data_IF_539388655341
#
_entry.id   IF_539388655341
#
_cell.length_a   1.000
_cell.length_b   1.000
_cell.length_c   1.000
_cell.angle_alpha   90.00
_cell.angle_beta   90.00
_cell.angle_gamma   90.00
#
_symmetry.space_group_name_H-M   'P 1'
#
loop_
_entity.id
_entity.type
_entity.pdbx_description
1 polymer ?
#
# COMPACT_ATOMS: atom_id res chain seq x y z
N UNK A 1 7.34 12.41 -45.83
CA UNK A 1 6.28 12.13 -46.25
C UNK A 1 5.23 11.97 -45.50
N UNK A 2 4.64 13.21 -45.09
CA UNK A 2 4.09 13.25 -43.79
C UNK A 2 3.12 12.09 -42.76
N UNK A 3 3.26 11.08 -42.04
CA UNK A 3 2.96 10.33 -41.58
C UNK A 3 1.32 11.24 -40.62
N UNK A 4 0.41 10.95 -41.11
CA UNK A 4 -0.62 11.39 -40.57
C UNK A 4 -1.31 11.22 -39.24
N UNK A 5 -1.54 11.85 -38.23
CA UNK A 5 -2.05 11.96 -37.68
C UNK A 5 -2.89 10.72 -37.44
N UNK A 6 -2.87 9.87 -36.34
CA UNK A 6 -3.91 8.65 -36.38
C UNK A 6 -4.78 9.46 -34.91
N UNK A 7 -5.72 10.03 -35.24
CA UNK A 7 -6.65 10.38 -34.18
C UNK A 7 -6.85 8.73 -33.72
N UNK A 8 -6.91 8.62 -32.74
CA UNK A 8 -7.48 7.58 -31.55
C UNK A 8 -8.67 8.22 -30.95
N UNK A 9 -9.78 7.63 -32.12
CA UNK A 9 -11.06 7.57 -31.78
C UNK A 9 -10.60 6.32 -31.00
N UNK A 10 -10.81 5.88 -29.98
CA UNK A 10 -10.84 4.52 -29.05
C UNK A 10 -11.94 5.07 -27.58
N UNK A 11 -12.33 3.92 -27.64
CA UNK A 11 -12.84 3.60 -26.49
C UNK A 11 -12.63 3.77 -25.21
N UNK A 12 -13.23 4.75 -24.31
CA UNK A 12 -12.31 4.94 -22.62
C UNK A 12 -13.09 4.60 -21.98
N UNK A 13 -13.23 3.37 -21.28
CA UNK A 13 -14.00 2.66 -20.91
C UNK A 13 -14.18 3.44 -19.49
N UNK A 14 -15.58 3.49 -18.76
CA UNK A 14 -14.98 3.20 -17.46
C UNK A 14 -14.99 2.02 -16.56
N UNK A 15 -14.19 2.38 -15.49
CA UNK A 15 -13.75 1.12 -14.80
C UNK A 15 -14.37 1.52 -13.27
N UNK A 16 -15.25 0.30 -12.87
CA UNK A 16 -16.29 0.23 -11.93
C UNK A 16 -15.52 0.10 -10.67
N UNK A 17 -15.20 0.93 -9.68
CA UNK A 17 -14.84 1.11 -8.58
C UNK A 17 -15.80 0.19 -7.75
N UNK A 18 -17.17 -0.23 -7.21
CA UNK A 18 -18.02 -0.39 -7.23
C UNK A 18 -19.89 0.12 -7.23
N UNK A 19 -20.34 -0.42 -7.23
CA UNK A 19 -22.05 -0.05 -7.89
C UNK A 19 -22.81 -0.29 -6.37
N UNK A 20 -23.33 1.02 -6.45
CA UNK A 20 -24.28 1.55 -4.77
C UNK A 20 -25.33 2.07 -6.02
N UNK A 21 -26.27 1.10 -4.97
CA UNK A 21 -27.73 1.44 -5.12
C UNK A 21 -28.17 2.49 -4.12
N UNK A 22 -29.18 3.70 -4.56
CA UNK A 22 -29.41 4.91 -4.11
C UNK A 22 -31.19 4.89 -4.60
N UNK A 23 -32.25 4.10 -4.11
CA UNK A 23 -33.42 4.00 -4.43
C UNK A 23 -33.54 3.64 -5.90
N UNK A 24 -34.00 4.44 -7.01
CA UNK A 24 -34.11 4.00 -8.23
C UNK A 24 -32.81 4.10 -9.26
N UNK A 25 -31.73 4.87 -8.41
CA UNK A 25 -30.45 5.00 -9.18
C UNK A 25 -29.55 3.80 -8.89
N UNK A 26 -28.49 4.12 -9.52
CA UNK A 26 -26.78 3.16 -10.07
C UNK A 26 -25.86 4.45 -10.04
N UNK A 27 -25.03 4.03 -8.85
CA UNK A 27 -23.87 5.31 -8.95
C UNK A 27 -23.05 4.32 -8.98
N UNK A 28 -22.24 4.86 -10.55
CA UNK A 28 -20.48 4.03 -10.15
C UNK A 28 -19.64 4.94 -10.93
N UNK A 29 -19.26 4.76 -9.71
CA UNK A 29 -17.54 5.89 -9.84
C UNK A 29 -16.63 4.87 -10.53
N UNK A 30 -15.21 5.59 -10.99
CA UNK A 30 -14.26 4.96 -11.72
C UNK A 30 -13.69 4.76 -10.55
N UNK A 31 -12.68 3.31 -10.81
CA UNK A 31 -11.51 3.26 -9.66
C UNK A 31 -10.85 4.20 -9.81
N UNK A 32 -10.20 5.16 -10.35
CA UNK A 32 -8.90 5.72 -10.73
C UNK A 32 -9.05 7.29 -11.17
N UNK A 33 -10.42 7.60 -11.64
CA UNK A 33 -10.99 8.49 -12.08
C UNK A 33 -11.43 9.58 -11.37
N UNK A 34 -11.73 11.61 -11.57
CA UNK A 34 -12.95 11.86 -10.60
C UNK A 34 -14.30 11.57 -11.29
N UNK A 35 -14.56 10.74 -11.50
CA UNK A 35 -16.15 10.75 -12.07
C UNK A 35 -16.84 9.15 -11.81
N UNK A 36 -18.02 9.85 -11.88
CA UNK A 36 -19.14 8.62 -11.65
C UNK A 36 -20.48 8.86 -12.39
N UNK A 37 -20.37 7.24 -13.26
CA UNK A 37 -21.92 7.50 -13.55
C UNK A 37 -23.11 7.10 -12.89
N UNK A 38 -24.59 8.41 -13.33
CA UNK A 38 -25.35 8.09 -12.30
C UNK A 38 -26.52 7.93 -13.41
N UNK A 39 -27.09 6.59 -13.08
CA UNK A 39 -27.93 5.80 -14.16
C UNK A 39 -29.30 5.28 -13.43
N UNK A 40 -30.61 5.67 -13.89
CA UNK A 40 -31.71 5.31 -13.59
C UNK A 40 -32.13 4.36 -13.99
N UNK A 41 -32.59 3.25 -13.10
CA UNK A 41 -32.59 1.88 -13.20
C UNK A 41 -34.08 1.17 -14.08
N UNK A 42 -35.16 2.18 -14.28
CA UNK A 42 -36.26 1.83 -14.60
C UNK A 42 -36.80 3.27 -15.96
N UNK A 43 -36.97 2.39 -17.61
CA UNK A 43 -37.10 2.90 -18.48
C UNK A 43 -35.94 3.14 -19.69
N UNK A 44 -35.49 1.98 -20.30
CA UNK A 44 -35.31 1.62 -21.83
C UNK A 44 -34.39 3.02 -22.03
N UNK A 45 -32.88 2.35 -22.13
CA UNK A 45 -31.83 3.21 -22.47
C UNK A 45 -31.67 4.36 -21.59
N UNK A 46 -31.20 3.88 -20.43
CA UNK A 46 -31.87 5.11 -19.04
C UNK A 46 -30.17 6.17 -19.17
N UNK A 47 -31.17 7.58 -19.51
CA UNK A 47 -29.81 8.31 -19.24
C UNK A 47 -28.81 8.45 -18.86
N UNK A 48 -27.55 8.33 -18.88
CA UNK A 48 -26.13 8.08 -18.19
C UNK A 48 -25.92 9.67 -18.12
N UNK A 49 -26.38 10.39 -17.03
CA UNK A 49 -26.16 11.46 -16.51
C UNK A 49 -24.37 11.35 -15.58
N UNK A 50 -23.35 12.10 -15.80
CA UNK A 50 -21.99 11.64 -15.30
C UNK A 50 -21.89 12.99 -14.45
N UNK A 51 -20.91 12.79 -13.50
CA UNK A 51 -20.74 13.44 -12.13
C UNK A 51 -19.07 13.41 -12.49
N UNK A 52 -18.74 14.88 -12.03
CA UNK A 52 -17.34 14.69 -11.85
C UNK A 52 -17.05 15.48 -10.97
N UNK A 53 -15.85 15.50 -10.63
CA UNK A 53 -14.69 16.61 -9.59
C UNK A 53 -13.47 16.41 -9.85
N UNK A 54 -12.99 16.90 -10.83
CA UNK A 54 -11.24 17.09 -11.06
C UNK A 54 -11.02 18.26 -10.24
N UNK A 55 -11.40 19.26 -9.83
CA UNK A 55 -10.84 19.42 -8.80
C UNK A 55 -10.71 19.33 -7.20
N UNK A 56 -11.17 18.06 -6.44
CA UNK A 56 -11.46 17.44 -5.39
C UNK A 56 -9.68 18.08 -4.88
N UNK A 57 -9.87 17.95 -3.69
CA UNK A 57 -8.03 17.44 -3.08
C UNK A 57 -8.00 16.27 -3.54
N UNK A 58 -6.56 16.11 -3.79
CA UNK A 58 -5.87 14.75 -3.64
C UNK A 58 -5.07 14.31 -2.53
N UNK A 59 -4.85 13.50 -2.60
CA UNK A 59 -3.94 13.00 -1.40
C UNK A 59 -2.16 13.70 -2.07
N UNK A 60 -1.69 13.88 -1.13
CA UNK A 60 0.12 14.72 -1.33
C UNK A 60 0.50 14.03 -2.42
N UNK A 61 0.54 12.84 -2.79
CA UNK A 61 1.28 11.45 -3.68
C UNK A 61 0.01 11.15 -4.34
N UNK A 62 0.83 10.10 -5.74
CA UNK A 62 -0.52 9.66 -6.35
C UNK A 62 -1.20 8.49 -5.98
N UNK A 63 -2.34 8.56 -6.64
CA UNK A 63 -3.50 7.92 -6.10
C UNK A 63 -2.57 6.58 -6.25
N UNK A 64 -3.04 5.38 -5.21
CA UNK A 64 -2.47 3.69 -5.21
C UNK A 64 -3.80 2.94 -4.87
N UNK A 65 -5.06 3.59 -4.41
CA UNK A 65 -6.05 2.49 -4.13
C UNK A 65 -7.55 4.04 -3.82
N UNK A 66 -8.23 3.13 -4.75
CA UNK A 66 -9.69 4.15 -3.95
C UNK A 66 -10.53 2.95 -3.47
N UNK A 67 -11.45 3.25 -2.67
CA UNK A 67 -12.67 2.24 -2.14
C UNK A 67 -13.62 3.43 -1.96
N UNK A 68 -14.97 2.11 -2.03
CA UNK A 68 -16.32 3.54 -1.95
C UNK A 68 -16.71 2.47 -0.91
N UNK A 69 -17.09 3.49 -0.24
CA UNK A 69 -18.15 3.07 0.92
C UNK A 69 -19.14 3.94 0.79
N UNK A 70 -20.62 2.96 0.68
CA UNK A 70 -21.84 2.94 0.24
C UNK A 70 -22.57 3.60 1.52
N UNK A 71 -23.54 4.41 1.26
CA UNK A 71 -24.41 4.77 2.31
C UNK A 71 -25.76 4.64 1.63
N UNK A 72 -27.17 4.67 2.39
CA UNK A 72 -28.32 5.24 1.55
C UNK A 72 -28.80 6.13 1.18
N UNK A 73 -28.20 7.43 0.77
CA UNK A 73 -28.08 8.13 0.46
C UNK A 73 -26.95 8.60 -0.58
N UNK A 74 -26.21 7.83 -0.89
CA UNK A 74 -24.97 7.97 -1.67
C UNK A 74 -23.96 7.01 -1.65
N UNK A 75 -22.73 7.49 -2.33
CA UNK A 75 -21.36 6.60 -1.63
C UNK A 75 -20.15 7.95 -1.50
N UNK A 76 -19.53 7.71 -0.38
CA UNK A 76 -18.23 8.06 -0.30
C UNK A 76 -17.14 6.99 -1.15
N UNK A 77 -16.62 8.09 -1.63
CA UNK A 77 -15.26 7.46 -2.54
C UNK A 77 -13.78 8.07 -1.78
N UNK A 78 -13.29 7.49 -1.26
CA UNK A 78 -12.34 7.73 -0.78
C UNK A 78 -10.57 7.03 -0.98
N UNK A 79 -9.64 8.24 -1.47
CA UNK A 79 -8.60 7.97 -2.01
C UNK A 79 -7.43 7.93 -1.42
N UNK A 80 -6.70 6.93 -1.42
CA UNK A 80 -5.70 6.71 -0.45
C UNK A 80 -4.45 6.76 -1.35
N UNK A 81 -3.35 7.65 -1.00
CA UNK A 81 -1.84 7.08 -1.15
C UNK A 81 -1.43 6.64 0.00
N UNK A 82 -0.82 5.83 -0.65
CA UNK A 82 0.41 4.99 0.72
C UNK A 82 1.84 5.65 0.56
N UNK A 83 2.33 5.91 1.15
CA UNK A 83 4.26 6.11 1.63
C UNK A 83 4.40 5.48 2.47
N UNK A 84 5.94 5.29 2.49
CA UNK A 84 6.59 4.45 3.37
C UNK A 84 6.58 4.65 5.28
N UNK A 85 6.19 6.34 5.53
CA UNK A 85 6.37 6.57 6.30
C UNK A 85 5.03 7.45 7.03
N UNK A 86 4.05 7.53 6.37
CA UNK A 86 2.85 7.96 5.79
C UNK A 86 2.15 7.53 4.69
N UNK A 87 0.68 7.17 5.32
CA UNK A 87 -0.47 6.91 4.04
C UNK A 87 -1.75 8.70 4.52
N UNK A 88 -1.89 9.07 3.41
CA UNK A 88 -2.56 10.32 3.49
C UNK A 88 -4.24 10.12 2.17
N UNK A 89 -5.35 10.22 3.03
CA UNK A 89 -6.42 9.94 2.68
C UNK A 89 -7.32 11.41 2.41
N UNK A 90 -8.15 10.90 0.87
CA UNK A 90 -8.77 12.00 0.70
C UNK A 90 -10.42 11.45 0.36
N UNK A 91 -11.49 11.80 0.26
CA UNK A 91 -13.08 11.43 0.20
C UNK A 91 -14.18 12.45 -0.10
N UNK A 92 -14.65 11.46 -1.58
CA UNK A 92 -15.58 13.07 -1.83
C UNK A 92 -16.97 11.59 -2.31
N UNK A 93 -17.79 12.56 -1.48
CA UNK A 93 -19.52 12.42 -1.43
C UNK A 93 -19.94 12.37 -2.65
N UNK A 94 -20.70 11.18 -3.36
CA UNK A 94 -21.18 11.21 -4.82
C UNK A 94 -22.83 10.63 -4.42
N UNK A 95 -24.09 11.56 -4.83
CA UNK A 95 -25.45 11.25 -4.74
C UNK A 95 -25.68 11.30 -6.24
N UNK A 96 -27.16 10.85 -6.11
CA UNK A 96 -27.92 10.71 -7.31
C UNK A 96 -28.37 12.64 -7.40
N UNK A 97 -28.26 13.31 -6.58
CA UNK A 97 -28.28 14.78 -6.49
C UNK A 97 -26.87 15.69 -7.63
N UNK A 98 -25.70 15.15 -7.14
CA UNK A 98 -24.57 15.52 -7.41
C UNK A 98 -23.59 15.67 -6.66
N UNK A 99 -22.36 15.94 -7.04
CA UNK A 99 -21.17 15.78 -5.67
C UNK A 99 -20.77 16.71 -4.48
N UNK A 100 -20.74 16.11 -3.84
CA UNK A 100 -20.54 16.83 -2.22
C UNK A 100 -19.38 17.89 -1.94
N UNK A 101 -18.77 18.24 -1.09
CA UNK A 101 -17.53 18.89 -0.87
C UNK A 101 -16.83 17.14 -1.05
N UNK A 102 -14.92 17.88 -1.00
CA UNK A 102 -14.33 17.15 -1.18
C UNK A 102 -13.77 17.79 0.19
N UNK A 103 -12.97 16.51 0.78
CA UNK A 103 -12.44 16.40 2.54
C UNK A 103 -11.00 15.60 2.76
N UNK A 104 -10.07 16.56 3.22
CA UNK A 104 -9.00 15.86 3.24
C UNK A 104 -8.75 14.93 4.62
N UNK A 105 -8.79 13.83 4.48
CA UNK A 105 -9.03 12.76 5.97
C UNK A 105 -7.70 12.75 6.30
N UNK A 106 -6.40 13.40 5.64
CA UNK A 106 -5.29 13.19 6.28
C UNK A 106 -4.92 11.55 6.64
N UNK A 107 -3.93 11.59 7.52
CA UNK A 107 -3.90 9.68 7.83
C UNK A 107 -5.47 8.89 8.56
N UNK A 108 -6.52 10.00 8.69
CA UNK A 108 -7.36 9.03 9.76
C UNK A 108 -8.25 8.12 8.57
N UNK A 109 -8.29 6.72 9.51
CA UNK A 109 -8.77 5.34 8.42
C UNK A 109 -10.50 5.80 8.20
N UNK A 110 -11.31 5.15 7.13
CA UNK A 110 -12.48 5.01 7.31
C UNK A 110 -12.76 3.81 7.97
N UNK A 111 -13.80 4.02 8.83
CA UNK A 111 -13.77 2.88 9.79
C UNK A 111 -15.51 2.65 10.05
N UNK A 112 -16.08 3.49 9.55
CA UNK A 112 -17.62 3.14 8.95
C UNK A 112 -18.66 4.43 7.81
N UNK A 113 -19.83 4.05 7.49
CA UNK A 113 -20.38 4.96 6.11
C UNK A 113 -22.10 4.84 6.95
N UNK A 114 -22.45 5.92 7.14
CA UNK A 114 -24.15 6.09 7.71
C UNK A 114 -24.79 6.99 6.57
N UNK A 115 -25.99 7.32 7.22
CA UNK A 115 -26.94 7.94 5.88
C UNK A 115 -26.95 9.40 6.23
N UNK A 116 -25.85 9.98 6.80
CA UNK A 116 -25.58 11.44 7.31
C UNK A 116 -24.12 11.97 7.04
N UNK A 117 -23.15 10.38 6.99
CA UNK A 117 -21.86 10.74 6.47
C UNK A 117 -20.83 8.82 6.61
N UNK A 118 -19.53 10.10 7.05
CA UNK A 118 -18.43 8.84 6.56
C UNK A 118 -17.65 9.24 7.96
N UNK A 119 -17.52 7.78 8.67
CA UNK A 119 -16.53 7.82 9.86
C UNK A 119 -15.53 7.09 10.24
N UNK A 120 -14.54 8.22 10.23
CA UNK A 120 -13.01 8.16 10.29
C UNK A 120 -12.30 8.14 11.70
N UNK A 121 -11.81 6.96 12.08
CA UNK A 121 -11.08 6.80 12.66
C UNK A 121 -8.97 7.18 13.20
N UNK A 122 -8.81 6.92 14.45
CA UNK A 122 -7.21 6.78 14.31
C UNK A 122 -6.62 6.06 13.20
N UNK A 123 -5.55 6.73 12.77
CA UNK A 123 -4.80 5.93 11.30
C UNK A 123 -4.06 4.41 11.87
N UNK A 124 -3.71 4.57 12.79
CA UNK A 124 -3.03 3.32 13.52
C UNK A 124 -4.03 1.88 13.78
N UNK A 125 -3.31 0.80 13.38
CA UNK A 125 -4.01 -0.41 13.83
C UNK A 125 -3.97 -0.88 15.15
N UNK A 126 -4.56 -1.72 15.63
CA UNK A 126 -4.93 -2.61 17.31
C UNK A 126 -2.82 -2.97 16.99
N UNK A 127 -2.53 -3.59 16.32
CA UNK A 127 -1.35 -4.20 16.25
C UNK A 127 -0.29 -3.24 16.49
N UNK A 128 -0.63 -1.76 16.77
CA UNK A 128 0.27 -0.81 17.22
C UNK A 128 0.76 -0.60 18.71
N UNK A 129 -0.43 -1.54 19.22
CA UNK A 129 -0.07 -1.50 21.13
C UNK A 129 -0.02 -2.72 21.01
N UNK A 130 1.32 -3.85 20.34
CA UNK A 130 1.59 -4.51 20.79
C UNK A 130 2.75 -4.19 21.88
N UNK A 131 3.55 -4.91 22.61
CA UNK A 131 5.17 -4.31 22.92
C UNK A 131 5.65 -4.32 21.63
N UNK A 132 6.21 -3.20 21.48
CA UNK A 132 6.91 -3.27 20.63
C UNK A 132 8.42 -3.82 20.66
N UNK A 133 8.55 -5.34 19.41
CA UNK A 133 9.40 -6.17 19.50
C UNK A 133 10.77 -4.86 20.25
N UNK A 134 11.27 -4.97 21.08
CA UNK A 134 12.25 -3.76 21.42
C UNK A 134 13.28 -4.14 20.31
N UNK A 135 13.10 -2.81 19.54
CA UNK A 135 13.36 -2.83 17.92
C UNK A 135 13.51 -1.50 17.73
N UNK A 136 13.48 -0.35 18.80
CA UNK A 136 14.03 0.86 17.91
C UNK A 136 15.13 1.25 18.76
N UNK A 137 16.20 -0.01 19.60
CA UNK A 137 16.87 0.45 20.32
C UNK A 137 17.95 -0.13 19.30
N UNK A 138 18.25 1.18 18.34
CA UNK A 138 19.83 1.56 18.20
C UNK A 138 21.03 0.96 18.72
N UNK A 139 21.67 -0.38 19.21
CA UNK A 139 22.59 -0.90 20.10
C UNK A 139 23.60 -0.97 19.38
N UNK A 140 24.35 0.19 20.07
CA UNK A 140 25.61 0.14 18.89
C UNK A 140 26.75 -1.16 18.63
N UNK A 141 25.95 -1.72 17.40
CA UNK A 141 27.30 -2.01 16.38
C UNK A 141 28.48 -1.51 16.38
N UNK A 142 29.60 -1.84 16.45
CA UNK A 142 30.69 -0.96 16.78
C UNK A 142 30.95 -0.76 15.44
N UNK A 143 31.77 0.54 14.90
CA UNK A 143 32.03 0.97 13.87
C UNK A 143 32.97 0.19 12.90
N UNK A 144 32.50 -1.02 12.05
CA UNK A 144 32.83 -1.97 11.88
C UNK A 144 33.72 -1.30 10.48
N UNK A 145 35.00 -0.63 10.57
CA UNK A 145 35.92 -0.54 9.35
C UNK A 145 35.69 -1.64 8.34
N UNK A 146 35.13 -1.58 7.62
CA UNK A 146 34.34 -2.11 6.10
C UNK A 146 35.29 -2.44 5.53
N UNK A 147 36.45 -1.49 5.08
CA UNK A 147 37.66 -1.83 4.64
C UNK A 147 38.60 -3.19 4.87
N UNK A 148 38.33 -2.82 6.21
CA UNK A 148 39.16 -4.15 6.98
C UNK A 148 39.18 -5.59 7.24
N UNK A 149 37.54 -5.69 6.39
CA UNK A 149 37.15 -7.03 6.41
C UNK A 149 37.87 -8.20 6.00
N UNK A 150 37.60 -9.44 6.23
CA UNK A 150 38.10 -10.40 5.22
C UNK A 150 36.56 -10.55 4.16
N UNK A 151 37.13 -11.10 3.03
CA UNK A 151 36.12 -11.35 1.84
C UNK A 151 35.56 -12.94 2.49
N UNK A 152 34.67 -12.70 2.55
CA UNK A 152 33.93 -14.38 2.41
C UNK A 152 33.95 -14.88 0.92
N UNK A 153 33.72 -14.16 -0.50
CA UNK A 153 33.28 -14.41 -1.70
C UNK A 153 34.51 -14.18 -2.21
N UNK A 154 35.22 -15.16 -3.25
CA UNK A 154 36.25 -14.80 -3.83
C UNK A 154 36.51 -15.20 -5.26
N UNK A 155 35.05 -15.96 -5.99
CA UNK A 155 34.57 -16.56 -7.03
C UNK A 155 34.19 -15.62 -8.04
N UNK A 156 34.67 -15.49 -9.38
CA UNK A 156 34.12 -14.60 -10.06
C UNK A 156 32.58 -13.94 -10.28
N UNK A 157 32.48 -12.69 -11.01
CA UNK A 157 31.50 -12.35 -10.98
C UNK A 157 30.82 -13.34 -11.25
N UNK A 158 30.57 -13.94 -12.53
CA UNK A 158 29.65 -14.49 -13.99
C UNK A 158 30.34 -15.75 -13.36
N UNK A 159 29.74 -16.74 -13.88
CA UNK A 159 30.15 -18.26 -14.39
C UNK A 159 31.11 -18.43 -15.96
N UNK A 160 31.93 -19.05 -15.97
CA UNK A 160 33.04 -19.32 -16.85
C UNK A 160 31.92 -19.41 -18.32
N UNK A 161 31.59 -18.18 -19.43
CA UNK A 161 30.70 -18.46 -20.39
C UNK A 161 30.85 -19.63 -21.29
N UNK A 162 32.08 -20.64 -21.51
CA UNK A 162 32.17 -21.54 -22.08
C UNK A 162 31.96 -23.12 -21.06
N UNK A 163 31.18 -22.87 -19.75
CA UNK A 163 30.65 -23.99 -19.31
C UNK A 163 29.17 -23.71 -18.61
N UNK A 164 28.73 -22.77 -19.14
CA UNK A 164 27.55 -21.73 -18.18
C UNK A 164 26.44 -22.95 -19.67
N UNK A 165 25.71 -23.35 -19.20
CA UNK A 165 24.05 -23.68 -19.34
C UNK A 165 22.88 -22.59 -18.52
N UNK A 166 22.24 -21.97 -19.71
CA UNK A 166 21.22 -21.19 -19.21
C UNK A 166 19.81 -22.62 -18.50
N UNK A 167 19.70 -21.97 -17.00
CA UNK A 167 18.99 -22.86 -16.01
C UNK A 167 17.54 -23.26 -17.27
N UNK A 168 17.13 -24.46 -17.55
CA UNK A 168 15.40 -24.89 -18.04
C UNK A 168 14.57 -23.70 -17.21
N UNK A 169 13.55 -23.72 -17.87
CA UNK A 169 12.27 -23.22 -16.92
C UNK A 169 11.43 -24.02 -15.85
N UNK A 170 11.68 -24.02 -15.21
CA UNK A 170 11.77 -24.83 -13.90
C UNK A 170 9.87 -25.54 -14.31
N UNK A 171 9.45 -26.62 -13.75
CA UNK A 171 9.02 -27.46 -13.14
C UNK A 171 8.17 -26.73 -12.19
N UNK A 172 7.24 -26.38 -11.87
CA UNK A 172 6.75 -25.64 -10.83
C UNK A 172 6.50 -26.78 -10.11
N UNK A 173 7.43 -27.16 -9.09
CA UNK A 173 7.28 -27.76 -7.81
C UNK A 173 6.55 -27.48 -6.89
N UNK A 174 5.37 -28.40 -7.18
CA UNK A 174 4.00 -28.45 -5.92
C UNK A 174 4.48 -27.70 -4.60
N UNK A 175 4.25 -26.94 -4.49
CA UNK A 175 3.16 -26.38 -3.22
C UNK A 175 4.19 -27.33 -1.79
N UNK A 176 4.91 -26.72 -1.25
CA UNK A 176 5.56 -26.93 0.29
C UNK A 176 6.42 -25.64 0.73
N UNK A 177 5.95 -24.75 0.78
CA UNK A 177 6.63 -23.48 1.33
C UNK A 177 7.57 -23.87 2.96
N UNK A 178 8.53 -23.88 2.64
CA UNK A 178 9.91 -23.92 3.78
C UNK A 178 10.30 -22.22 3.31
N UNK A 179 10.49 -21.76 4.42
CA UNK A 179 11.02 -20.25 4.40
C UNK A 179 11.91 -20.23 3.29
N UNK A 180 12.09 -19.55 2.42
CA UNK A 180 12.87 -18.74 1.68
C UNK A 180 14.39 -19.40 1.36
N UNK A 181 14.46 -19.98 0.72
CA UNK A 181 15.42 -20.41 -0.26
C UNK A 181 15.58 -19.47 -1.53
N UNK A 182 16.70 -18.33 -1.39
CA UNK A 182 17.21 -17.25 -2.20
C UNK A 182 18.23 -18.38 -3.07
N UNK A 183 18.37 -18.44 -4.49
CA UNK A 183 18.80 -19.61 -4.77
C UNK A 183 20.39 -19.24 -5.22
N UNK A 184 21.46 -19.70 -3.80
CA UNK A 184 22.28 -19.42 -3.83
C UNK A 184 23.41 -19.00 -2.78
N UNK A 185 22.11 -19.60 -1.82
CA UNK A 185 22.69 -19.29 -0.68
C UNK A 185 22.65 -20.82 -0.01
N UNK A 186 24.16 -21.53 0.40
CA UNK A 186 23.56 -22.76 1.31
C UNK A 186 23.14 -22.44 2.64
N UNK A 187 22.24 -23.35 2.79
CA UNK A 187 21.26 -23.49 4.14
C UNK A 187 21.58 -22.58 5.39
N UNK A 188 20.96 -21.51 5.99
CA UNK A 188 21.21 -20.50 6.99
C UNK A 188 21.93 -19.30 7.14
N UNK A 189 22.31 -18.20 5.68
CA UNK A 189 22.73 -17.53 5.45
C UNK A 189 21.70 -16.16 5.50
N UNK A 190 21.41 -15.38 7.00
CA UNK A 190 20.84 -14.29 6.52
C UNK A 190 21.52 -12.85 6.23
N UNK A 191 21.63 -12.39 5.12
CA UNK A 191 22.37 -10.81 4.59
C UNK A 191 21.22 -9.73 4.99
N UNK A 192 21.18 -8.94 5.84
CA UNK A 192 20.71 -8.04 6.98
C UNK A 192 21.91 -6.62 6.08
N UNK A 193 21.98 -5.91 4.73
CA UNK A 193 22.32 -4.53 4.38
C UNK A 193 21.33 -3.27 5.43
N UNK A 194 21.07 -2.75 6.35
CA UNK A 194 21.15 -1.66 6.91
C UNK A 194 22.43 -0.97 7.26
N UNK A 195 22.66 0.59 6.84
CA UNK A 195 23.19 1.48 6.98
C UNK A 195 22.55 2.39 7.70
N UNK A 196 22.27 2.18 9.91
CA UNK A 196 21.88 3.20 10.80
C UNK A 196 23.13 2.97 11.71
N UNK A 197 23.58 3.98 12.25
CA UNK A 197 24.89 3.69 13.33
C UNK A 197 24.09 3.56 14.70
N UNK A 198 24.87 2.97 15.56
CA UNK A 198 23.97 2.83 16.85
C UNK A 198 24.89 3.03 18.44
N UNK A 199 23.96 2.74 19.26
CA UNK A 199 24.80 3.29 21.09
C UNK A 199 24.62 2.16 21.88
N UNK A 200 25.69 2.00 22.64
CA UNK A 200 26.05 0.55 24.03
C UNK A 200 25.34 0.78 25.31
N UNK A 201 24.12 0.61 24.99
CA UNK A 201 23.50 0.02 26.36
C UNK A 201 22.08 -0.61 27.04
N UNK A 202 21.84 -1.67 25.35
CA UNK A 202 20.63 -2.31 25.98
C UNK A 202 21.17 -3.35 26.73
N UNK A 203 20.23 -3.26 28.04
CA UNK A 203 20.75 -4.20 28.95
C UNK A 203 19.89 -5.53 28.62
N UNK A 204 20.09 -6.58 28.93
CA UNK A 204 19.47 -8.09 29.42
C UNK A 204 18.22 -8.35 29.45
N UNK A 205 16.91 -7.93 28.74
CA UNK A 205 15.40 -8.47 29.24
C UNK A 205 15.64 -10.02 29.35
N UNK A 206 16.15 -10.64 30.25
CA UNK A 206 15.58 -12.03 30.23
C UNK A 206 13.71 -12.07 30.61
N UNK A 207 13.36 -12.66 29.32
CA UNK A 207 11.82 -12.57 29.78
C UNK A 207 11.25 -13.02 27.81
N UNK A 208 10.75 -14.06 27.71
CA UNK A 208 10.62 -14.30 26.48
C UNK A 208 9.22 -13.48 26.19
N UNK A 209 9.40 -12.77 25.10
CA UNK A 209 8.75 -11.56 24.83
C UNK A 209 7.78 -12.41 24.77
N UNK A 210 7.15 -13.06 24.25
CA UNK A 210 5.51 -14.19 24.12
C UNK A 210 4.75 -13.95 25.29
N UNK A 211 5.31 -13.70 26.36
CA UNK A 211 4.88 -13.77 27.94
C UNK A 211 4.11 -12.51 28.20
N UNK A 212 4.65 -11.45 27.49
CA UNK A 212 4.19 -9.77 28.46
C UNK A 212 2.87 -9.50 27.64
N UNK A 213 1.90 -8.98 29.08
CA UNK A 213 0.63 -9.18 28.98
C UNK A 213 0.43 -7.99 27.00
N UNK A 214 -0.32 -7.83 27.05
CA UNK A 214 -1.17 -6.44 26.34
C UNK A 214 -1.11 -5.29 26.56
N UNK A 215 -0.79 -4.05 25.83
CA UNK A 215 -0.74 -3.09 25.85
C UNK A 215 -1.72 -2.46 25.58
N UNK A 216 -2.55 -1.31 26.88
CA UNK A 216 -3.64 -0.91 27.00
C UNK A 216 -4.11 -0.19 25.69
N UNK A 217 -5.10 0.25 25.39
CA UNK A 217 -5.69 1.02 24.02
C UNK A 217 -5.64 2.39 24.59
N UNK A 218 -5.05 3.63 23.87
CA UNK A 218 -5.11 4.97 24.33
C UNK A 218 -6.57 5.49 23.50
N UNK A 219 -6.93 6.28 24.47
CA UNK A 219 -8.49 7.15 24.00
C UNK A 219 -8.01 7.71 22.61
N UNK A 220 -8.95 7.54 21.94
CA UNK A 220 -9.38 7.68 20.29
C UNK A 220 -10.90 8.65 19.82
N UNK A 221 -10.48 9.56 19.35
CA UNK A 221 -11.33 10.71 18.29
C UNK A 221 -11.67 9.91 16.76
N UNK A 222 -13.27 9.42 17.24
CA UNK A 222 -13.93 9.08 16.12
C UNK A 222 -14.25 10.36 15.11
N UNK A 223 -14.59 10.36 13.88
CA UNK A 223 -14.92 12.02 13.36
C UNK A 223 -16.20 11.35 12.50
N UNK A 224 -17.20 12.02 12.50
CA UNK A 224 -18.33 11.73 11.50
C UNK A 224 -18.44 13.15 10.07
N UNK A 225 -18.12 12.82 9.45
CA UNK A 225 -17.82 13.55 8.08
C UNK A 225 -19.29 13.91 7.23
N UNK A 226 -19.93 14.94 7.43
CA UNK A 226 -21.32 15.06 6.54
C UNK A 226 -20.56 15.59 5.38
N UNK A 227 -21.54 15.39 3.81
CA UNK A 227 -21.51 15.54 2.54
C UNK A 227 -21.01 17.05 2.36
N UNK A 228 -21.21 17.56 2.92
CA UNK A 228 -21.05 19.26 2.94
C UNK A 228 -19.55 19.59 3.79
N UNK A 229 -18.97 18.73 4.12
CA UNK A 229 -17.63 18.79 5.27
C UNK A 229 -18.16 19.22 6.61
N UNK A 230 -19.15 19.05 6.81
CA UNK A 230 -19.17 18.91 8.28
C UNK A 230 -18.71 18.17 9.33
N UNK A 231 -18.11 18.68 10.30
CA UNK A 231 -17.14 17.43 11.10
C UNK A 231 -18.17 17.42 12.62
N UNK A 232 -18.28 15.99 12.91
CA UNK A 232 -18.80 15.80 14.39
C UNK A 232 -17.90 14.47 15.08
N UNK A 233 -16.88 15.53 16.16
CA UNK A 233 -16.12 14.61 16.87
C UNK A 233 -16.76 13.68 18.25
N UNK A 234 -16.46 12.41 18.12
CA UNK A 234 -16.49 11.95 19.74
C UNK A 234 -15.72 11.22 20.19
N UNK A 235 -15.33 11.53 21.45
CA UNK A 235 -14.29 11.24 22.22
C UNK A 235 -14.36 9.35 22.49
N UNK A 236 -13.84 9.14 22.29
CA UNK A 236 -13.96 7.59 23.29
C UNK A 236 -12.25 6.95 23.66
N UNK A 237 -12.63 6.53 24.99
CA UNK A 237 -11.43 6.29 26.15
C UNK A 237 -10.80 4.74 25.52
N UNK A 238 -10.67 4.20 24.60
CA UNK A 238 -10.31 3.48 23.77
C UNK A 238 -9.88 3.35 21.86
N UNK A 239 -8.85 2.65 21.66
CA UNK A 239 -9.21 2.41 20.10
C UNK A 239 -10.54 2.17 19.65
N UNK A 240 -11.12 2.59 18.81
CA UNK A 240 -12.06 2.08 18.13
C UNK A 240 -11.87 1.93 15.99
N UNK A 241 -11.99 0.61 15.87
CA UNK A 241 -11.62 0.48 14.79
C UNK A 241 -12.67 0.18 13.67
N UNK A 242 -14.09 -0.07 14.14
CA UNK A 242 -15.64 0.54 13.48
C UNK A 242 -16.86 1.31 14.25
N UNK A 243 -17.57 1.74 13.34
CA UNK A 243 -18.53 2.37 13.70
C UNK A 243 -19.70 1.66 12.86
N UNK A 244 -20.88 1.38 13.45
CA UNK A 244 -22.16 1.46 12.85
C UNK A 244 -23.06 2.36 13.10
N UNK A 245 -23.91 2.68 12.52
CA UNK A 245 -25.07 3.65 13.17
C UNK A 245 -26.53 2.96 12.42
N UNK A 246 -27.38 2.35 13.08
CA UNK A 246 -28.92 1.55 12.54
C UNK A 246 -29.72 2.76 13.12
N UNK A 247 -30.27 3.38 12.84
CA UNK A 247 -31.54 4.45 12.94
C UNK A 247 -30.47 5.40 14.24
N UNK A 248 -31.50 4.91 15.93
CA UNK A 248 -30.53 6.17 16.59
C UNK A 248 -29.46 5.32 17.62
N UNK A 249 -29.21 3.79 17.08
CA UNK A 249 -28.24 2.85 17.83
C UNK A 249 -27.03 3.01 17.13
N UNK A 250 -26.09 3.77 18.00
CA UNK A 250 -24.46 3.91 17.72
C UNK A 250 -24.01 2.71 17.87
N UNK A 251 -23.44 1.75 16.96
CA UNK A 251 -22.47 0.65 17.68
C UNK A 251 -20.93 0.93 17.40
N UNK A 252 -20.14 0.83 18.43
CA UNK A 252 -18.90 0.79 18.73
C UNK A 252 -18.50 -0.03 18.19
N UNK A 253 -17.16 -0.45 17.84
CA UNK A 253 -16.81 -1.53 18.07
C UNK A 253 -14.99 -1.27 18.29
N UNK A 254 -14.76 -1.44 19.86
CA UNK A 254 -13.47 -0.92 20.03
C UNK A 254 -12.32 -2.44 20.74
N UNK A 255 -11.21 -1.82 21.15
CA UNK A 255 -10.30 -3.10 21.38
C UNK A 255 -9.74 -2.67 22.75
N UNK A 256 -9.67 -2.65 23.92
CA UNK A 256 -9.02 -2.24 25.48
C UNK A 256 -8.07 -2.54 25.53
N UNK A 257 -7.10 -3.46 24.79
CA UNK A 257 -5.87 -3.87 24.43
C UNK A 257 -5.25 -3.97 23.29
N UNK A 258 -4.36 -4.32 22.62
CA UNK A 258 -3.84 -4.19 21.22
C UNK A 258 -4.20 -6.16 21.96
N UNK A 259 -2.84 -7.09 20.68
CA UNK A 259 -3.03 -7.94 20.78
C UNK A 259 -2.68 -8.72 21.47
N UNK A 260 -2.44 -9.88 21.86
CA UNK A 260 -1.91 -11.20 22.92
C UNK A 260 -1.51 -11.93 21.88
N UNK A 261 -0.08 -12.54 22.04
CA UNK A 261 0.66 -13.65 21.60
C UNK A 261 0.42 -14.91 22.00
N UNK A 262 -0.15 -15.80 20.95
CA UNK A 262 -0.76 -17.27 21.97
C UNK A 262 0.51 -18.29 21.84
N UNK A 263 0.63 -18.30 22.83
CA UNK A 263 2.16 -19.41 22.83
C UNK A 263 2.12 -20.59 22.93
N UNK A 264 0.80 -21.13 22.65
CA UNK A 264 0.61 -22.45 22.13
C UNK A 264 1.25 -22.77 20.34
N UNK A 265 1.05 -21.82 19.84
CA UNK A 265 1.30 -21.57 18.02
C UNK A 265 2.34 -21.22 18.21
N UNK A 266 2.75 -22.24 16.85
CA UNK A 266 3.91 -22.44 16.79
C UNK A 266 5.06 -20.99 16.76
N UNK A 267 5.94 -21.10 16.09
CA UNK A 267 7.13 -19.92 15.95
C UNK A 267 6.40 -18.64 15.02
N UNK A 268 5.35 -19.06 14.18
CA UNK A 268 4.63 -18.67 13.32
C UNK A 268 3.23 -18.20 13.83
N UNK A 269 3.05 -18.23 15.31
CA UNK A 269 1.62 -17.56 15.95
C UNK A 269 1.30 -15.88 14.99
N UNK A 270 -0.29 -16.34 15.11
CA UNK A 270 -0.90 -14.90 14.49
C UNK A 270 -1.26 -14.26 15.88
N UNK A 271 -0.97 -13.16 15.74
CA UNK A 271 -2.25 -12.15 16.73
C UNK A 271 -3.30 -12.52 17.25
N UNK A 272 -3.78 -12.81 18.25
CA UNK A 272 -4.89 -12.55 18.65
C UNK A 272 -5.54 -11.32 19.06
N UNK A 273 -6.45 -10.83 18.41
CA UNK A 273 -7.72 -9.83 18.38
C UNK A 273 -8.65 -10.29 19.15
N UNK A 274 -8.82 -8.89 20.45
CA UNK A 274 -10.25 -9.66 21.26
C UNK A 274 -10.78 -7.96 21.23
N UNK A 275 -11.54 -7.88 19.96
CA UNK A 275 -12.66 -6.47 20.16
C UNK A 275 -13.80 -6.80 21.07
N UNK A 276 -14.29 -5.77 21.50
CA UNK A 276 -15.78 -5.67 22.33
C UNK A 276 -16.55 -4.53 21.28
N UNK A 277 -17.54 -4.84 21.50
CA UNK A 277 -18.63 -3.82 21.11
C UNK A 277 -19.84 -3.06 22.45
N UNK A 278 -19.85 -1.69 21.86
CA UNK A 278 -20.86 -1.53 22.48
C UNK A 278 -21.72 -0.78 21.92
N UNK A 279 -23.27 -0.44 22.25
CA UNK A 279 -24.27 0.38 21.74
C UNK A 279 -24.37 1.37 22.39
N UNK A 280 -24.65 2.78 21.56
CA UNK A 280 -24.76 3.80 22.23
C UNK A 280 -26.29 4.75 21.60
N UNK A 281 -27.56 4.81 22.60
CA UNK A 281 -28.70 5.25 22.26
C UNK A 281 -28.12 7.18 21.89
N UNK A 282 -28.36 7.56 20.54
CA UNK A 282 -28.00 8.86 20.07
C UNK A 282 -29.41 9.38 19.78
N UNK A 283 -30.37 9.02 19.64
CA UNK A 283 -31.86 9.36 19.42
C UNK A 283 -32.20 10.89 19.98
N UNK A 284 -30.89 11.54 20.68
CA UNK A 284 -30.67 12.97 21.21
C UNK A 284 -29.75 13.42 20.35
N UNK A 285 -29.15 13.14 19.25
CA UNK A 285 -27.70 13.32 19.10
C UNK A 285 -26.51 12.20 19.25
N UNK A 286 -25.76 12.94 18.57
CA UNK A 286 -24.19 12.53 18.59
C UNK A 286 -23.41 12.92 20.06
N UNK A 287 -23.24 11.90 21.15
CA UNK A 287 -22.65 12.49 22.00
C UNK A 287 -20.96 13.31 22.02
N UNK A 288 -20.24 13.93 22.67
CA UNK A 288 -19.51 14.12 22.39
C UNK A 288 -18.25 13.45 23.47
N UNK A 289 -18.59 12.32 23.71
CA UNK A 289 -17.73 11.59 24.47
C UNK A 289 -18.72 10.58 24.88
N UNK A 290 -17.61 8.75 24.64
CA UNK A 290 -18.22 8.00 24.85
C UNK A 290 -17.22 7.38 25.75
N UNK A 291 -17.40 6.78 27.25
CA UNK A 291 -16.74 5.90 28.14
C UNK A 291 -17.18 4.07 27.84
N UNK A 292 -16.42 3.65 27.57
CA UNK A 292 -17.18 1.95 26.73
C UNK A 292 -17.03 1.47 28.54
N UNK A 293 -16.00 1.54 29.26
CA UNK A 293 -15.96 1.29 30.34
C UNK A 293 -17.22 1.46 31.63
N UNK A 294 -18.16 2.67 31.20
CA UNK A 294 -19.22 2.78 31.93
C UNK A 294 -20.13 2.20 31.16
N UNK A 295 -20.16 1.52 30.06
CA UNK A 295 -21.30 0.95 29.38
C UNK A 295 -21.50 -0.98 29.27
N UNK A 296 -22.48 -1.64 29.02
CA UNK A 296 -22.66 -3.10 28.69
C UNK A 296 -21.71 -3.30 27.35
N UNK A 297 -20.29 -3.23 27.26
CA UNK A 297 -19.36 -4.04 26.71
C UNK A 297 -19.67 -5.42 25.72
N UNK A 298 -20.20 -6.03 25.22
CA UNK A 298 -19.70 -7.47 24.63
C UNK A 298 -18.50 -8.28 23.71
N UNK A 299 -18.43 -8.95 23.75
CA UNK A 299 -17.16 -9.10 22.73
C UNK A 299 -17.59 -9.40 21.67
N UNK A 300 -17.11 -8.85 20.61
CA UNK A 300 -17.50 -8.64 19.54
C UNK A 300 -17.50 -10.09 18.41
N UNK A 301 -18.32 -9.86 17.64
CA UNK A 301 -18.59 -11.28 16.64
C UNK A 301 -17.62 -11.11 15.63
N UNK A 302 -16.59 -12.18 16.08
CA UNK A 302 -15.26 -12.32 15.18
C UNK A 302 -15.97 -12.08 13.07
N UNK A 303 -14.66 -11.52 12.73
CA UNK A 303 -15.04 -11.70 11.41
C UNK A 303 -14.75 -13.16 10.33
N UNK A 304 -16.36 -13.09 9.75
CA UNK A 304 -15.66 -14.29 9.21
C UNK A 304 -15.37 -14.39 7.91
N UNK A 305 -14.50 -15.09 8.02
CA UNK A 305 -13.23 -14.76 6.81
C UNK A 305 -14.16 -15.42 5.77
N UNK A 306 -15.04 -16.33 5.46
CA UNK A 306 -15.94 -16.13 4.58
C UNK A 306 -16.83 -15.12 3.74
N UNK A 307 -16.86 -14.03 4.66
CA UNK A 307 -17.77 -12.72 4.85
C UNK A 307 -17.36 -11.86 3.86
N UNK A 308 -15.88 -12.19 4.27
CA UNK A 308 -14.72 -10.86 3.08
C UNK A 308 -15.21 -11.60 1.55
N UNK A 309 -14.78 -12.87 1.61
CA UNK A 309 -15.20 -13.35 0.17
C UNK A 309 -16.07 -13.34 -0.55
N UNK A 310 -17.29 -13.28 0.35
CA UNK A 310 -18.86 -13.66 -0.34
C UNK A 310 -18.90 -11.74 -0.89
N UNK A 311 -18.16 -11.02 0.13
CA UNK A 311 -18.63 -9.54 -0.37
C UNK A 311 -17.68 -9.18 -1.08
N UNK A 312 -16.29 -9.83 -1.98
CA UNK A 312 -15.28 -9.50 -3.04
C UNK A 312 -16.29 -10.17 -4.28
N UNK A 313 -16.56 -11.19 -4.15
CA UNK A 313 -17.29 -12.07 -4.90
C UNK A 313 -18.87 -11.20 -5.20
N UNK A 314 -19.67 -10.61 -4.48
CA UNK A 314 -20.53 -9.62 -4.92
C UNK A 314 -20.24 -8.57 -5.54
N UNK A 315 -19.30 -7.68 -4.98
CA UNK A 315 -18.68 -6.49 -5.85
C UNK A 315 -18.50 -6.83 -7.22
N UNK A 316 -18.01 -7.91 -7.04
CA UNK A 316 -17.48 -8.33 -8.82
C UNK A 316 -18.63 -8.37 -9.55
N UNK A 317 -19.55 -9.07 -8.64
CA UNK A 317 -20.85 -9.88 -9.78
C UNK A 317 -21.86 -8.35 -10.27
N UNK A 318 -21.18 -6.95 -8.96
CA UNK A 318 -22.17 -5.80 -9.47
C UNK A 318 -21.11 -5.14 -10.29
N UNK A 319 -20.06 -5.10 -10.34
CA UNK A 319 -19.07 -4.45 -10.89
C UNK A 319 -19.33 -4.94 -12.96
N UNK A 320 -19.23 -6.22 -13.03
CA UNK A 320 -19.42 -6.86 -14.32
C UNK A 320 -20.38 -6.58 -14.79
N UNK A 321 -21.82 -6.03 -14.06
CA UNK A 321 -22.77 -5.59 -15.11
C UNK A 321 -22.20 -4.51 -16.17
N UNK A 322 -21.16 -3.45 -15.76
CA UNK A 322 -20.96 -2.35 -16.06
C UNK A 322 -19.46 -2.00 -16.67
N UNK A 323 -19.13 -3.11 -16.51
CA UNK A 323 -17.53 -3.23 -17.19
C UNK A 323 -17.78 -2.95 -18.89
N UNK A 324 -16.79 -2.21 -19.12
CA UNK A 324 -16.45 -1.81 -21.11
C UNK A 324 -18.48 -1.27 -21.15
N UNK A 325 -19.33 -0.69 -20.27
CA UNK A 325 -20.35 0.01 -21.12
C UNK A 325 -20.63 1.18 -20.90
N UNK A 326 -19.80 2.23 -20.14
CA UNK A 326 -20.28 3.32 -19.66
C UNK A 326 -18.25 4.15 -20.73
N UNK A 327 -18.85 4.59 -21.61
CA UNK A 327 -17.66 5.02 -22.12
C UNK A 327 -17.67 6.69 -21.54
N UNK A 328 -16.23 7.04 -21.13
CA UNK A 328 -16.29 8.32 -21.02
C UNK A 328 -15.26 9.42 -21.68
N UNK A 329 -15.09 8.97 -23.12
CA UNK A 329 -14.71 9.47 -24.62
C UNK A 329 -15.50 10.97 -24.53
N UNK A 330 -14.86 12.20 -24.29
CA UNK A 330 -15.60 13.02 -24.38
C UNK A 330 -16.46 13.79 -22.96
N UNK A 331 -16.23 12.95 -21.57
CA UNK A 331 -16.96 13.08 -20.34
C UNK A 331 -15.91 14.77 -19.84
N UNK A 332 -16.17 15.91 -19.84
CA UNK A 332 -15.65 16.82 -19.24
C UNK A 332 -15.15 16.88 -18.10
N UNK A 333 -14.20 16.79 -17.21
CA UNK A 333 -13.61 16.79 -16.55
C UNK A 333 -13.70 15.41 -15.52
N UNK A 334 -13.38 14.28 -16.88
CA UNK A 334 -13.50 12.93 -15.81
C UNK A 334 -11.71 12.35 -15.30
N UNK A 335 -10.94 13.32 -16.14
CA UNK A 335 -9.52 13.66 -15.47
C UNK A 335 -8.84 14.25 -14.75
N UNK A 336 -7.89 14.02 -13.74
CA UNK A 336 -8.04 14.56 -12.70
C UNK A 336 -6.89 16.02 -13.00
N UNK A 337 -7.40 17.32 -12.31
CA UNK A 337 -6.70 18.26 -12.65
C UNK A 337 -4.47 18.08 -12.40
N UNK A 338 -4.48 18.17 -13.77
CA UNK A 338 -2.64 18.20 -13.33
C UNK A 338 -2.09 19.38 -12.71
N UNK A 339 -1.79 19.24 -11.03
CA UNK A 339 -0.50 19.86 -10.73
C UNK A 339 0.69 20.18 -10.61
N UNK A 340 1.23 21.27 -11.29
CA UNK A 340 2.61 21.59 -11.09
C UNK A 340 3.82 21.70 -9.95
N UNK A 341 4.60 21.05 -9.40
CA UNK A 341 5.34 20.97 -8.09
C UNK A 341 6.22 22.23 -8.73
N UNK A 342 6.44 22.57 -9.28
CA UNK A 342 7.80 23.09 -9.71
C UNK A 342 9.24 22.83 -9.85
N UNK A 343 10.11 23.14 -10.50
CA UNK A 343 11.34 22.59 -10.99
C UNK A 343 11.89 22.11 -9.77
N UNK A 344 12.09 22.72 -8.73
CA UNK A 344 12.76 22.67 -7.23
C UNK A 344 12.31 21.19 -5.99
N UNK A 345 11.05 20.62 -6.54
CA UNK A 345 10.33 20.16 -5.99
C UNK A 345 11.09 18.24 -6.57
N UNK A 346 10.35 18.90 -7.98
CA UNK A 346 10.77 17.21 -9.08
C UNK A 346 12.06 17.30 -9.18
N UNK A 347 13.12 18.11 -8.78
CA UNK A 347 14.58 17.75 -8.92
C UNK A 347 14.55 17.05 -7.69
N UNK A 348 14.27 17.15 -6.39
CA UNK A 348 14.32 16.79 -5.48
C UNK A 348 13.78 14.96 -5.13
N UNK A 349 12.42 15.18 -5.96
CA UNK A 349 12.09 13.67 -5.88
C UNK A 349 12.57 13.03 -6.54
N UNK A 350 13.06 13.02 -7.77
CA UNK A 350 14.45 12.60 -8.81
C UNK A 350 15.29 12.44 -7.92
N UNK A 351 15.56 13.10 -7.30
CA UNK A 351 16.90 12.67 -6.30
C UNK A 351 16.82 12.07 -5.50
N UNK A 352 15.81 11.69 -4.62
CA UNK A 352 15.34 10.71 -3.35
C UNK A 352 15.46 9.33 -4.21
N UNK A 353 14.32 9.22 -5.66
CA UNK A 353 14.57 7.66 -5.76
C UNK A 353 16.11 7.24 -6.32
N UNK A 354 16.72 8.51 -7.22
CA UNK A 354 18.46 7.49 -7.47
C UNK A 354 19.13 7.61 -6.31
N UNK A 355 18.90 7.93 -5.00
CA UNK A 355 19.57 8.09 -3.66
C UNK A 355 19.50 6.41 -3.67
N UNK A 356 18.16 5.90 -3.59
CA UNK A 356 17.75 4.18 -3.42
C UNK A 356 18.59 3.67 -3.97
N UNK A 357 19.55 4.19 -5.30
CA UNK A 357 20.36 2.92 -6.41
C UNK A 357 21.66 3.48 -6.04
N UNK A 358 21.72 4.48 -5.47
CA UNK A 358 23.12 4.81 -4.82
C UNK A 358 24.06 3.70 -4.26
N UNK A 359 25.12 3.29 -4.87
CA UNK A 359 25.52 2.15 -3.87
C UNK A 359 25.45 0.81 -3.91
N UNK A 360 24.69 0.66 -4.79
CA UNK A 360 23.99 -1.05 -4.93
C UNK A 360 25.15 -1.78 -5.56
N UNK A 361 26.21 -1.64 -6.26
CA UNK A 361 27.29 -1.85 -6.34
C UNK A 361 28.42 -2.22 -5.52
N UNK A 362 28.04 -1.75 -4.41
CA UNK A 362 29.35 -1.56 -3.37
C UNK A 362 28.87 -2.85 -2.57
N UNK A 363 29.84 -3.45 -1.47
CA UNK A 363 29.94 -4.92 -1.29
C UNK A 363 29.38 -4.72 0.16
N UNK A 364 28.49 -5.46 0.54
CA UNK A 364 27.58 -5.99 1.56
C UNK A 364 28.54 -6.80 2.92
N UNK A 365 28.02 -6.51 3.83
CA UNK A 365 28.12 -7.28 5.24
C UNK A 365 27.88 -8.43 5.26
N UNK A 366 28.21 -9.76 5.34
CA UNK A 366 27.58 -10.88 5.41
C UNK A 366 27.71 -11.23 6.75
N UNK A 367 27.07 -12.18 7.50
CA UNK A 367 27.85 -12.57 8.48
C UNK A 367 26.88 -14.46 8.88
N UNK A 368 27.68 -15.47 8.99
CA UNK A 368 27.19 -16.98 9.18
C UNK A 368 27.53 -17.09 10.18
N UNK A 369 27.10 -18.32 10.80
CA UNK A 369 27.13 -19.05 12.16
C UNK A 369 28.59 -19.53 11.96
N UNK A 370 29.44 -19.95 10.77
CA UNK A 370 30.24 -20.29 10.73
C UNK A 370 31.94 -19.88 10.60
N UNK A 371 31.48 -18.32 10.48
CA UNK A 371 32.42 -17.37 10.57
C UNK A 371 32.56 -16.60 11.72
N UNK A 372 33.45 -16.51 12.79
CA UNK A 372 34.33 -15.87 13.60
C UNK A 372 34.31 -14.14 13.31
N UNK A 373 32.97 -13.60 13.32
CA UNK A 373 32.43 -12.52 12.72
C UNK A 373 32.32 -11.69 11.60
N UNK A 374 31.58 -10.73 11.62
CA UNK A 374 31.25 -10.41 9.74
C UNK A 374 32.32 -9.89 8.97
N UNK A 375 31.94 -10.71 7.35
CA UNK A 375 32.86 -10.72 6.70
C UNK A 375 32.25 -9.39 5.28
N UNK A 376 32.85 -9.15 4.63
CA UNK A 376 32.73 -8.39 3.53
C UNK A 376 32.19 -9.62 2.08
N UNK A 377 31.10 -9.56 1.71
CA UNK A 377 30.30 -9.83 0.25
C UNK A 377 30.59 -9.09 -1.00
N UNK A 378 30.45 -9.07 -2.10
CA UNK A 378 30.76 -8.63 -3.30
C UNK A 378 29.01 -8.43 -2.79
N UNK A 379 28.70 -7.25 -4.01
CA UNK A 379 27.17 -6.60 -4.01
C UNK A 379 26.83 -7.97 -5.73
N UNK A 380 26.09 -8.48 -5.28
CA UNK A 380 25.15 -9.39 -6.49
C UNK A 380 24.72 -8.33 -7.79
N UNK A 381 24.88 -6.97 -7.50
CA UNK A 381 24.92 -6.07 -8.90
C UNK A 381 26.42 -5.55 -8.89
N UNK A 382 26.89 -5.10 -10.61
CA UNK A 382 27.66 -4.46 -10.69
C UNK A 382 27.35 -3.47 -12.04
N UNK A 383 28.52 -2.60 -12.32
CA UNK A 383 28.36 -1.68 -13.18
C UNK A 383 26.75 -0.70 -13.64
N UNK A 384 26.20 -0.36 -12.12
CA UNK A 384 25.23 0.19 -11.78
C UNK A 384 25.38 1.56 -12.49
N UNK A 385 24.47 1.79 -13.39
CA UNK A 385 24.52 2.88 -13.83
C UNK A 385 22.61 3.62 -13.94
N UNK A 386 22.55 4.99 -13.41
CA UNK A 386 21.23 5.17 -12.86
C UNK A 386 21.09 6.63 -13.55
N UNK A 387 20.36 6.68 -14.78
CA UNK A 387 20.21 8.50 -15.67
C UNK A 387 18.45 8.09 -15.35
N UNK A 388 18.41 9.72 -15.74
CA UNK A 388 17.25 10.22 -15.28
C UNK A 388 16.59 10.73 -17.39
N UNK A 389 15.28 10.39 -17.47
CA UNK A 389 15.00 10.32 -19.27
C UNK A 389 13.63 11.15 -19.06
N UNK A 390 13.80 11.85 -19.85
CA UNK A 390 12.16 12.56 -20.22
C UNK A 390 12.22 14.61 -19.14
N UNK A 391 11.56 14.63 -19.32
CA UNK A 391 10.87 16.27 -18.66
C UNK A 391 9.16 15.82 -18.05
N UNK A 392 9.28 16.35 -16.62
CA UNK A 392 7.82 16.61 -16.07
C UNK A 392 6.43 16.43 -16.59
N UNK A 393 5.88 15.46 -16.19
CA UNK A 393 5.74 13.94 -15.69
C UNK A 393 5.93 12.94 -15.96
N UNK A 394 6.74 13.16 -16.93
CA UNK A 394 7.35 11.64 -17.99
C UNK A 394 8.81 11.97 -17.54
N UNK A 395 8.91 12.05 -16.07
CA UNK A 395 10.46 11.82 -15.66
C UNK A 395 10.24 10.45 -15.45
N UNK A 396 11.45 9.62 -15.94
CA UNK A 396 11.95 8.48 -15.57
C UNK A 396 13.09 8.32 -14.96
N UNK A 397 13.60 7.77 -13.62
CA UNK A 397 14.67 7.24 -13.42
C UNK A 397 14.96 5.91 -14.36
N UNK A 398 15.79 5.62 -14.76
CA UNK A 398 16.40 4.31 -15.67
C UNK A 398 17.49 3.96 -14.64
N UNK A 399 17.52 2.54 -14.60
CA UNK A 399 18.65 2.21 -13.25
C UNK A 399 18.64 0.89 -14.23
N UNK A 400 20.05 0.98 -15.28
CA UNK A 400 20.63 -0.26 -15.76
C UNK A 400 22.17 -0.75 -14.76
N UNK A 401 22.04 -2.35 -15.20
CA UNK A 401 23.32 -2.72 -13.94
C UNK A 401 23.23 -4.27 -14.65
N UNK A 402 24.28 -5.15 -13.97
CA UNK A 402 24.90 -6.32 -14.51
C UNK A 402 24.51 -7.22 -12.84
N UNK A 403 23.79 -8.14 -12.95
CA UNK A 403 23.24 -8.95 -11.58
C UNK A 403 24.45 -10.63 -11.68
N UNK A 404 24.71 -11.13 -10.39
CA UNK A 404 24.90 -12.16 -10.49
C UNK A 404 24.03 -13.68 -10.74
N UNK A 405 22.76 -13.21 -10.35
CA UNK A 405 21.32 -14.71 -10.98
C UNK A 405 21.29 -14.49 -12.17
N UNK A 406 21.69 -13.35 -13.17
CA UNK A 406 21.42 -13.02 -15.02
C UNK A 406 22.61 -12.70 -15.68
N UNK A 407 23.54 -14.07 -15.68
CA UNK A 407 24.65 -13.74 -16.50
C UNK A 407 24.82 -13.34 -17.67
N UNK A 408 25.69 -12.39 -18.05
CA UNK A 408 25.27 -12.12 -19.49
C UNK A 408 24.60 -11.64 -20.41
N UNK A 409 23.56 -10.55 -19.55
CA UNK A 409 22.92 -9.50 -19.62
C UNK A 409 23.27 -8.11 -18.65
N UNK A 410 22.61 -7.36 -19.27
CA UNK A 410 22.65 -5.90 -18.52
C UNK A 410 21.41 -5.75 -18.69
N UNK A 411 20.72 -6.03 -17.10
CA UNK A 411 18.99 -5.57 -16.43
C UNK A 411 18.84 -3.95 -16.82
N UNK A 412 17.89 -3.64 -17.56
CA UNK A 412 17.31 -2.07 -17.01
C UNK A 412 16.18 -1.92 -16.75
N UNK A 413 15.61 -1.39 -15.35
CA UNK A 413 14.33 -0.84 -15.40
C UNK A 413 14.22 0.27 -15.25
N UNK A 414 12.78 0.65 -15.01
CA UNK A 414 12.39 2.15 -15.34
C UNK A 414 11.59 2.55 -14.27
N UNK A 415 11.63 3.53 -13.56
CA UNK A 415 10.68 4.08 -12.73
C UNK A 415 10.35 5.25 -12.95
N UNK A 416 9.28 5.35 -13.41
CA UNK A 416 7.99 6.90 -13.24
C UNK A 416 8.35 7.21 -12.09
N UNK A 417 8.67 8.75 -12.27
CA UNK A 417 8.98 9.89 -10.70
C UNK A 417 7.27 9.92 -10.55
N UNK A 418 6.67 10.41 -11.27
CA UNK A 418 5.36 11.16 -11.12
C UNK A 418 4.44 10.35 -12.11
N UNK A 419 2.67 10.11 -11.53
CA UNK A 419 1.74 9.72 -12.29
C UNK A 419 1.43 11.23 -13.13
N UNK A 420 0.19 10.33 -14.34
CA UNK A 420 0.03 11.17 -14.93
C UNK A 420 -0.68 12.72 -14.88
N UNK A 421 -1.06 13.01 -13.33
CA UNK A 421 -1.60 13.94 -12.53
C UNK A 421 -0.26 15.24 -11.98
N UNK A 422 0.89 14.50 -12.15
CA UNK A 422 2.49 15.11 -11.75
C UNK A 422 2.46 15.27 -10.01
N UNK A 423 1.83 14.23 -9.89
CA UNK A 423 1.74 13.77 -8.17
C UNK A 423 3.27 12.97 -7.90
N UNK A 424 3.82 12.69 -7.16
CA UNK A 424 4.90 12.07 -7.07
C UNK A 424 4.58 10.61 -6.71
N UNK A 425 5.09 9.09 -7.51
CA UNK A 425 5.00 8.27 -6.79
C UNK A 425 5.83 7.84 -5.70
N UNK A 426 5.26 6.82 -5.01
CA UNK A 426 6.24 6.12 -4.12
C UNK A 426 6.65 4.62 -4.35
N UNK A 427 8.10 5.27 -4.38
CA UNK A 427 8.77 3.48 -4.49
C UNK A 427 9.73 3.24 -3.38
N UNK A 428 8.68 3.07 -2.86
CA UNK A 428 9.03 2.32 -1.10
C UNK A 428 9.97 1.47 -1.44
N UNK A 429 11.03 0.65 -1.03
CA UNK A 429 11.93 -0.51 -0.88
C UNK A 429 11.85 -0.98 -2.40
N UNK A 430 12.32 0.17 -3.06
CA UNK A 430 12.84 -0.34 -4.77
C UNK A 430 13.54 -1.08 -5.29
N UNK A 431 14.57 -1.47 -4.27
CA UNK A 431 15.80 -2.23 -4.37
C UNK A 431 15.66 -3.30 -3.80
N UNK A 432 14.59 -3.58 -3.03
CA UNK A 432 14.25 -5.17 -2.28
C UNK A 432 13.05 -5.13 -3.01
N UNK A 433 12.15 -5.02 -3.80
CA UNK A 433 11.56 -5.44 -5.34
C UNK A 433 12.22 -5.49 -6.10
N UNK A 434 13.52 -5.07 -6.60
CA UNK A 434 14.16 -5.21 -7.31
C UNK A 434 14.90 -6.82 -7.48
N UNK A 435 15.25 -6.78 -6.13
CA UNK A 435 16.01 -8.34 -5.66
C UNK A 435 14.85 -9.16 -5.62
N UNK A 436 13.70 -9.04 -5.11
CA UNK A 436 12.73 -9.96 -5.44
C UNK A 436 12.34 -10.59 -7.02
N UNK A 437 12.06 -9.35 -7.75
CA UNK A 437 12.17 -10.12 -9.04
C UNK A 437 12.89 -10.53 -9.64
N UNK A 438 13.90 -10.45 -9.59
CA UNK A 438 15.29 -11.02 -10.01
C UNK A 438 15.35 -12.45 -9.36
N UNK A 439 15.09 -12.57 -7.70
CA UNK A 439 15.89 -13.68 -7.44
C UNK A 439 14.56 -14.67 -7.29
N UNK A 440 13.24 -14.39 -7.49
CA UNK A 440 11.97 -14.90 -7.76
C UNK A 440 11.68 -15.58 -9.14
N UNK A 441 12.77 -14.50 -10.33
CA UNK A 441 12.66 -15.09 -11.62
C UNK A 441 11.34 -14.59 -12.08
N UNK A 442 10.49 -13.85 -11.42
CA UNK A 442 9.74 -12.66 -12.25
C UNK A 442 9.83 -11.59 -13.10
N UNK A 443 10.93 -11.98 -14.18
CA UNK A 443 11.88 -11.20 -14.69
C UNK A 443 11.37 -11.89 -16.49
N UNK A 444 11.52 -10.74 -17.53
CA UNK A 444 10.73 -11.73 -19.02
C UNK A 444 12.38 -12.30 -19.56
N UNK A 445 11.75 -13.34 -20.44
CA UNK A 445 12.65 -14.69 -20.84
C UNK A 445 14.08 -13.76 -21.55
N UNK A 446 15.11 -14.47 -21.39
CA UNK A 446 16.41 -14.28 -22.17
C UNK A 446 16.69 -13.69 -23.38
N UNK A 447 15.22 -13.96 -24.25
CA UNK A 447 14.71 -14.27 -25.60
C UNK A 447 14.35 -12.69 -26.35
N UNK A 448 13.92 -12.00 -24.72
CA UNK A 448 13.20 -10.66 -24.95
C UNK A 448 14.71 -9.59 -24.90
N UNK A 449 15.60 -9.38 -24.86
CA UNK A 449 16.79 -9.13 -24.34
C UNK A 449 16.64 -8.21 -25.98
N UNK A 450 17.28 -6.93 -26.56
CA UNK A 450 17.66 -5.64 -27.51
C UNK A 450 19.02 -5.39 -27.07
N UNK A 451 19.71 -6.08 -28.11
CA UNK A 451 21.03 -5.47 -28.19
C UNK A 451 21.89 -5.64 -26.53
N UNK A 452 21.47 -7.08 -25.68
CA UNK A 452 22.32 -7.87 -24.25
C UNK A 452 21.28 -6.58 -23.59
N UNK A 453 20.83 -6.18 -23.45
CA UNK A 453 19.75 -5.44 -22.34
C UNK A 453 18.61 -6.17 -22.63
N UNK A 454 17.66 -6.47 -21.35
CA UNK A 454 16.98 -7.05 -20.79
C UNK A 454 16.14 -5.70 -19.99
N UNK A 455 14.99 -5.30 -20.53
CA UNK A 455 14.24 -4.80 -20.16
C UNK A 455 13.14 -5.33 -18.73
N UNK A 456 13.31 -4.90 -17.50
CA UNK A 456 12.63 -5.86 -16.70
C UNK A 456 12.01 -4.64 -15.85
#
# INVERSE_FOLDING_TARGET
MRQRDHVHTGADPLVPLDVVTVGEHSIVPDVSRPVAAVVRRRGGRGAVRWLTWPDALLPERAIEEATAWPTSTGVWVVYRSDGIDDETRTAVFVGPGGVGTSVDLGHRSPIGADATGLWVGDPRDASDWTHAFGGDGTAGVPDVDDVSLDWADTGPFWPDPATWTQPGPGEDEDGSGGPFTISGVADEEWTIGIDDVPDPEASQCDGDPRSLPPVRTGPTDVERIGPDGTRHAVHVDHFVDRVVLDGDDLTLRFHRTGPRSDPDAGPFSSPVYEPETVTVDVSSGLPDTVRTEELQALPATPEDDDEWEREVVARERRRARWTDRLDLAGVPGADWSRTDPGGTVVERQVARLRAQFTGLDRPVLSWSRDTDGPMRRRSDYRDVEVTVEGDWPETVVVVAFEHTSVPFLRLRRRYRVHDDTGRPRDWGYATVHLDEDIGSGHIPPRSAAVDGVLDI
#
